data_IF_061251945651
#
_entry.id   IF_061251945651
#
_cell.length_a   1.000
_cell.length_b   1.000
_cell.length_c   1.000
_cell.angle_alpha   90.00
_cell.angle_beta   90.00
_cell.angle_gamma   90.00
#
_symmetry.space_group_name_H-M   'P 1'
#
loop_
_entity.id
_entity.type
_entity.pdbx_description
1 polymer ?
#
# COMPACT_ATOMS: atom_id res chain seq x y z
N UNK A 1 -13.35 -4.10 23.07
CA UNK A 1 -12.70 -2.53 24.23
C UNK A 1 -12.02 -2.15 22.57
N UNK A 2 -12.58 -1.69 21.78
CA UNK A 2 -12.23 -0.97 20.46
C UNK A 2 -11.47 -0.14 20.80
N UNK A 3 -10.39 -0.27 20.97
CA UNK A 3 -9.42 1.11 20.93
C UNK A 3 -8.73 1.74 18.97
N UNK A 4 -9.79 2.37 18.91
CA UNK A 4 -9.53 3.01 17.60
C UNK A 4 -8.04 3.71 17.56
N UNK A 5 -7.43 2.69 16.48
CA UNK A 5 -6.07 3.84 16.70
C UNK A 5 -5.96 5.09 16.28
N UNK A 6 -5.34 5.58 17.27
CA UNK A 6 -6.07 7.53 17.30
C UNK A 6 -5.62 7.62 16.04
N UNK A 7 -5.30 9.38 15.29
CA UNK A 7 -5.57 9.66 14.04
C UNK A 7 -3.29 10.18 14.17
N UNK A 8 -3.20 10.19 15.16
CA UNK A 8 -1.61 10.28 15.13
C UNK A 8 -0.95 9.78 14.82
N UNK A 9 -1.19 8.15 15.81
CA UNK A 9 -0.50 6.96 15.15
C UNK A 9 -0.96 6.30 14.12
N UNK A 10 -1.97 6.54 13.47
CA UNK A 10 -2.82 5.83 11.76
C UNK A 10 -1.84 6.53 10.91
N UNK A 11 -1.48 7.82 11.18
CA UNK A 11 -0.36 8.59 10.32
C UNK A 11 1.06 8.49 9.98
N UNK A 12 1.18 7.76 11.54
CA UNK A 12 2.89 7.31 11.68
C UNK A 12 2.84 6.21 11.12
N UNK A 13 1.51 5.31 11.34
CA UNK A 13 1.77 3.92 10.53
C UNK A 13 1.55 3.84 9.37
N UNK A 14 0.59 4.61 8.85
CA UNK A 14 0.46 5.12 7.05
C UNK A 14 1.66 5.33 6.64
N UNK A 15 2.02 6.10 6.95
CA UNK A 15 3.70 7.15 6.58
C UNK A 15 4.95 5.52 6.44
N UNK A 16 4.70 4.81 7.23
CA UNK A 16 5.77 3.79 7.50
C UNK A 16 5.78 2.22 6.37
N UNK A 17 3.64 2.14 6.28
CA UNK A 17 3.45 1.30 4.99
C UNK A 17 3.78 2.20 3.50
N UNK A 18 3.21 3.11 3.32
CA UNK A 18 3.76 3.84 2.25
C UNK A 18 5.05 4.22 1.92
N UNK A 19 6.04 4.54 2.68
CA UNK A 19 7.51 3.78 2.88
C UNK A 19 7.83 3.00 2.48
N UNK A 20 7.29 1.88 2.86
CA UNK A 20 7.68 0.53 2.06
C UNK A 20 7.27 0.19 1.20
N UNK A 21 5.96 0.49 0.44
CA UNK A 21 4.98 0.20 -0.70
C UNK A 21 6.23 0.85 -1.76
N UNK A 22 6.84 2.39 -1.50
CA UNK A 22 7.72 2.94 -2.19
C UNK A 22 8.54 2.33 -2.46
N UNK A 23 9.57 1.61 -1.56
CA UNK A 23 10.69 0.92 -1.77
C UNK A 23 10.18 -0.60 -1.99
N UNK A 24 9.65 -1.13 -2.38
CA UNK A 24 9.05 -2.29 -3.24
C UNK A 24 8.62 -1.72 -4.65
N UNK A 25 8.54 -0.84 -5.40
CA UNK A 25 8.14 -0.23 -6.05
C UNK A 25 9.70 0.22 -6.85
N UNK A 26 10.50 1.14 -6.10
CA UNK A 26 11.63 1.42 -6.51
C UNK A 26 12.89 -0.11 -6.40
N UNK A 27 12.48 -1.15 -5.88
CA UNK A 27 13.28 -2.13 -6.29
C UNK A 27 12.57 -2.39 -7.88
N UNK A 28 11.12 -2.69 -8.00
CA UNK A 28 10.58 -3.53 -8.99
C UNK A 28 11.25 -2.83 -10.37
N UNK A 29 11.61 -1.36 -10.28
CA UNK A 29 12.09 -0.81 -11.35
C UNK A 29 13.50 -1.25 -11.52
N UNK A 30 14.18 -0.79 -10.30
CA UNK A 30 15.60 -1.54 -10.78
C UNK A 30 15.55 -2.75 -11.64
N UNK A 31 15.34 -3.76 -11.28
CA UNK A 31 14.98 -5.13 -11.71
C UNK A 31 14.70 -4.93 -13.39
N UNK A 32 13.34 -3.97 -13.62
CA UNK A 32 13.01 -3.62 -15.05
C UNK A 32 14.17 -3.21 -15.94
N UNK A 33 15.30 -1.89 -15.52
CA UNK A 33 16.18 -1.83 -15.79
C UNK A 33 17.20 -2.41 -16.29
N UNK A 34 17.38 -3.06 -15.16
CA UNK A 34 19.09 -4.03 -15.67
C UNK A 34 18.77 -5.50 -15.27
N UNK A 35 17.56 -6.10 -15.79
CA UNK A 35 17.46 -7.67 -15.58
C UNK A 35 16.84 -8.18 -16.83
N UNK A 36 16.92 -8.91 -16.93
CA UNK A 36 16.16 -9.99 -18.10
C UNK A 36 14.63 -9.76 -18.36
N UNK A 37 13.90 -9.54 -19.01
CA UNK A 37 12.61 -9.98 -19.11
C UNK A 37 12.04 -10.80 -17.97
N UNK A 38 12.24 -12.04 -18.02
CA UNK A 38 11.91 -13.13 -17.15
C UNK A 38 12.12 -13.09 -15.80
N UNK A 39 13.32 -12.67 -15.46
CA UNK A 39 13.66 -12.12 -14.49
C UNK A 39 12.95 -10.92 -13.90
N UNK A 40 12.78 -10.38 -14.26
CA UNK A 40 11.68 -8.98 -14.58
C UNK A 40 10.09 -9.27 -13.56
N UNK A 41 9.71 -10.32 -14.45
CA UNK A 41 8.41 -10.81 -14.83
C UNK A 41 7.80 -11.37 -13.12
N UNK A 42 9.39 -12.81 -12.83
CA UNK A 42 8.87 -12.88 -11.73
C UNK A 42 8.68 -12.16 -10.22
N UNK A 43 10.19 -11.10 -10.65
CA UNK A 43 10.13 -10.66 -9.60
C UNK A 43 9.07 -9.73 -9.40
N UNK A 44 8.21 -8.98 -10.23
CA UNK A 44 7.45 -8.37 -10.05
C UNK A 44 6.36 -8.94 -9.75
N UNK A 45 6.23 -10.54 -9.93
CA UNK A 45 5.06 -10.98 -9.51
C UNK A 45 4.84 -11.41 -7.84
N UNK A 46 6.46 -11.24 -7.29
CA UNK A 46 6.01 -11.88 -5.82
C UNK A 46 5.40 -10.15 -5.11
N UNK A 47 6.61 -9.11 -6.04
CA UNK A 47 6.78 -7.67 -5.60
C UNK A 47 4.43 -7.41 -5.26
N UNK A 48 4.40 -7.47 -6.34
CA UNK A 48 2.51 -7.51 -6.70
C UNK A 48 1.93 -8.14 -5.33
N UNK A 49 2.31 -9.12 -4.40
CA UNK A 49 1.88 -9.24 -3.63
C UNK A 49 2.23 -9.21 -2.37
N UNK A 50 2.91 -8.37 -2.42
CA UNK A 50 3.91 -7.35 -1.22
C UNK A 50 2.99 -6.34 -0.77
N UNK A 51 3.31 -5.88 -2.22
CA UNK A 51 2.42 -4.66 -2.32
C UNK A 51 0.92 -4.54 -2.12
N UNK A 52 0.07 -5.69 -2.57
CA UNK A 52 -1.42 -6.26 -1.96
C UNK A 52 -1.34 -6.35 -0.63
N UNK A 53 -0.47 -7.07 0.03
CA UNK A 53 -0.79 -6.88 1.26
C UNK A 53 -0.33 -5.52 2.31
N UNK A 54 0.36 -4.34 1.69
CA UNK A 54 0.66 -3.44 2.50
C UNK A 54 -0.55 -2.53 2.11
N UNK A 55 -1.34 -2.86 0.83
CA UNK A 55 -2.89 -1.97 0.69
C UNK A 55 -4.03 -2.58 1.62
N UNK A 56 -3.59 -3.60 1.88
CA UNK A 56 -4.69 -4.38 3.00
C UNK A 56 -4.40 -3.81 4.51
N UNK A 57 -3.23 -3.40 4.40
CA UNK A 57 -3.02 -3.29 6.39
C UNK A 57 -3.57 -1.45 5.97
N UNK A 58 -3.19 -0.32 4.73
CA UNK A 58 -3.63 0.69 5.04
C UNK A 58 -4.76 1.27 4.59
N UNK A 59 -5.40 0.36 3.55
CA UNK A 59 -7.47 0.49 3.59
C UNK A 59 -7.88 1.06 4.95
N UNK A 60 -7.84 0.00 5.83
CA UNK A 60 -8.86 0.34 7.62
C UNK A 60 -8.23 1.82 7.83
N UNK A 61 -6.74 2.26 7.79
CA UNK A 61 -6.23 3.53 8.33
C UNK A 61 -6.99 4.28 7.35
N UNK A 62 -7.56 4.68 5.94
CA UNK A 62 -7.30 5.54 5.42
C UNK A 62 -8.97 5.65 4.94
N UNK A 63 -9.57 4.77 5.32
CA UNK A 63 -10.89 4.60 5.52
C UNK A 63 -11.45 5.32 7.10
N UNK A 64 -10.80 5.06 8.28
CA UNK A 64 -11.20 5.98 9.43
C UNK A 64 -10.62 7.30 9.27
N UNK A 65 -9.53 7.45 8.35
CA UNK A 65 -9.23 8.80 8.61
C UNK A 65 -8.71 9.40 6.43
N UNK A 66 -9.68 9.70 5.84
CA UNK A 66 -9.57 9.49 4.34
C UNK A 66 -8.88 10.60 3.84
N UNK A 67 -8.29 11.10 5.29
CA UNK A 67 -7.33 13.17 4.42
C UNK A 67 -5.79 12.38 4.77
N UNK A 68 -5.61 11.02 5.13
CA UNK A 68 -3.99 10.01 5.31
C UNK A 68 -4.34 9.24 3.69
N UNK A 69 -5.08 9.14 3.27
CA UNK A 69 -5.11 8.48 1.93
C UNK A 69 -4.43 9.60 0.82
N UNK A 70 -3.88 8.73 -0.13
CA UNK A 70 -2.67 9.21 -1.60
C UNK A 70 -3.78 10.54 -2.29
N UNK A 71 -3.59 11.35 -2.42
CA UNK A 71 -4.07 12.08 -4.02
C UNK A 71 -4.80 11.56 -5.00
N UNK A 72 -6.13 11.38 -5.05
CA UNK A 72 -7.04 10.54 -6.17
C UNK A 72 -7.79 9.27 -5.65
N UNK A 73 -7.33 8.74 -4.99
CA UNK A 73 -7.56 7.72 -3.89
C UNK A 73 -9.17 8.03 -3.25
N UNK A 74 -10.16 7.25 -4.13
CA UNK A 74 -11.56 7.29 -3.37
C UNK A 74 -11.27 6.16 -2.43
N UNK A 75 -11.62 6.74 -1.40
CA UNK A 75 -12.10 5.75 0.08
C UNK A 75 -13.61 5.39 0.16
N UNK A 76 -14.34 6.51 -0.45
CA UNK A 76 -15.82 6.29 -0.02
C UNK A 76 -16.68 5.36 -1.00
N UNK A 77 -15.86 4.47 -2.10
CA UNK A 77 -16.42 3.93 -3.12
C UNK A 77 -16.96 2.43 -2.54
N UNK A 78 -16.26 1.81 -1.65
CA UNK A 78 -16.60 0.53 -0.93
C UNK A 78 -17.54 0.37 -0.01
N UNK A 79 -18.99 0.41 -0.53
CA UNK A 79 -19.91 0.13 0.46
C UNK A 79 -20.33 -1.14 -0.92
N UNK A 80 -19.89 -2.28 -0.90
CA UNK A 80 -19.88 -3.66 -1.13
C UNK A 80 -21.35 -4.02 -0.27
N UNK A 81 -22.68 -3.68 -0.71
CA UNK A 81 -23.54 -4.11 0.59
C UNK A 81 -23.06 -5.61 0.42
N UNK A 82 -23.76 -6.32 2.21
CA UNK A 82 -23.55 -7.89 1.89
C UNK A 82 -24.97 -8.14 1.24
#
# INVERSE_FOLDING_TARGET
MDKEIDKATASQVSKQLMDAYLSVENATRIIQERCSKDEFDGFRAEAGKVVGGLYLLLEPLWRAYPDLAPEGLDMTASKKKP
#
